data_IF_677758103013
#
_entry.id   IF_677758103013
#
_cell.length_a   1.000
_cell.length_b   1.000
_cell.length_c   1.000
_cell.angle_alpha   90.00
_cell.angle_beta   90.00
_cell.angle_gamma   90.00
#
_symmetry.space_group_name_H-M   'P 1'
#
loop_
_entity.id
_entity.type
_entity.pdbx_description
1 polymer ?
#
# COMPACT_ATOMS: atom_id res chain seq x y z
N UNK A 1 -16.65 62.94 -37.98
CA UNK A 1 -17.11 62.48 -36.38
C UNK A 1 -15.95 61.51 -36.19
N UNK A 2 -15.83 61.54 -34.56
CA UNK A 2 -14.32 61.98 -34.16
C UNK A 2 -14.05 61.08 -32.99
N UNK A 3 -12.96 61.19 -32.75
CA UNK A 3 -12.20 61.10 -31.19
C UNK A 3 -12.54 60.08 -29.82
N UNK A 4 -11.78 59.22 -29.34
CA UNK A 4 -10.09 60.19 -28.58
C UNK A 4 -9.42 59.32 -27.98
N UNK A 5 -8.47 59.31 -27.63
CA UNK A 5 -7.17 60.27 -27.54
C UNK A 5 -6.90 60.64 -26.29
N UNK A 6 -5.72 61.18 -25.37
CA UNK A 6 -5.22 61.11 -24.30
C UNK A 6 -4.54 59.87 -23.16
N UNK A 7 -3.42 59.78 -23.08
CA UNK A 7 -1.74 60.26 -23.21
C UNK A 7 -1.94 61.68 -22.19
N UNK A 8 -1.62 61.28 -21.29
CA UNK A 8 -0.74 62.38 -20.49
C UNK A 8 -0.09 61.68 -19.34
N UNK A 9 1.15 61.17 -18.70
CA UNK A 9 2.45 61.88 -18.80
C UNK A 9 3.26 62.86 -18.22
N UNK A 10 4.57 62.57 -17.60
CA UNK A 10 5.26 63.84 -17.56
C UNK A 10 5.16 65.12 -16.01
N UNK A 11 5.90 65.40 -15.35
CA UNK A 11 6.83 65.93 -15.22
C UNK A 11 7.81 66.02 -14.12
N UNK A 12 8.86 66.26 -13.90
CA UNK A 12 10.16 66.25 -12.63
C UNK A 12 9.69 67.97 -11.47
N UNK A 13 9.96 67.74 -10.37
CA UNK A 13 11.43 68.13 -10.41
C UNK A 13 11.91 67.79 -8.94
N UNK A 14 13.23 68.06 -9.26
CA UNK A 14 14.44 67.76 -7.67
C UNK A 14 14.26 69.24 -7.02
N UNK A 15 15.06 68.98 -6.11
CA UNK A 15 15.51 70.35 -5.55
C UNK A 15 16.89 69.76 -4.32
N UNK A 16 18.03 70.39 -4.48
CA UNK A 16 19.15 69.87 -3.69
C UNK A 16 19.59 70.76 -2.81
N UNK A 17 20.28 71.33 -2.01
CA UNK A 17 21.53 72.14 -1.15
C UNK A 17 21.84 71.79 0.10
N UNK A 18 23.28 72.14 0.54
CA UNK A 18 23.59 71.15 1.66
C UNK A 18 23.28 72.38 3.18
N UNK A 19 23.48 72.17 4.24
CA UNK A 19 24.60 72.40 4.73
C UNK A 19 24.66 71.44 6.08
N UNK A 20 26.62 72.09 6.96
CA UNK A 20 27.01 71.10 8.00
C UNK A 20 26.58 71.78 9.69
N UNK A 21 27.39 70.61 9.98
CA UNK A 21 27.65 70.88 11.24
C UNK A 21 26.66 70.99 12.12
N UNK A 22 26.72 69.91 13.54
CA UNK A 22 27.51 69.71 14.18
C UNK A 22 27.62 68.21 14.86
N UNK A 23 29.17 68.01 15.82
CA UNK A 23 29.15 67.40 16.77
C UNK A 23 29.15 67.51 17.99
N UNK A 24 29.02 67.00 19.35
CA UNK A 24 29.47 66.90 20.38
C UNK A 24 28.76 65.45 21.03
N UNK A 25 30.19 64.58 21.17
CA UNK A 25 30.04 63.46 22.58
C UNK A 25 29.10 63.46 23.16
N UNK A 26 28.15 62.24 23.23
CA UNK A 26 27.75 61.48 24.70
C UNK A 26 28.59 60.09 24.57
N UNK A 27 29.03 59.21 25.31
CA UNK A 27 29.28 58.00 25.16
C UNK A 27 28.63 57.17 25.89
N UNK A 28 27.89 56.08 25.45
CA UNK A 28 27.43 54.93 26.18
C UNK A 28 27.81 53.63 25.54
N UNK A 29 28.46 52.81 26.80
CA UNK A 29 29.07 51.52 25.84
C UNK A 29 27.61 50.06 26.32
N UNK A 30 27.25 49.78 25.24
CA UNK A 30 26.42 48.56 25.49
C UNK A 30 26.94 47.23 24.44
N UNK A 31 27.08 46.69 25.40
CA UNK A 31 28.37 45.34 24.90
C UNK A 31 27.82 44.42 23.85
N UNK A 32 28.34 44.04 22.83
CA UNK A 32 28.67 42.91 21.87
C UNK A 32 27.47 42.10 22.82
N UNK A 33 26.33 41.41 22.09
CA UNK A 33 25.63 40.80 22.21
C UNK A 33 25.32 39.99 21.14
N UNK A 34 25.98 38.67 21.28
CA UNK A 34 25.66 37.85 20.41
C UNK A 34 24.60 37.33 20.22
N UNK A 35 23.62 37.30 18.87
CA UNK A 35 22.15 36.92 19.03
C UNK A 35 22.42 35.24 19.04
N UNK A 36 22.27 34.49 19.62
CA UNK A 36 22.46 33.12 19.99
C UNK A 36 21.33 32.64 18.95
N UNK A 37 21.35 32.46 17.89
CA UNK A 37 20.19 31.76 17.15
C UNK A 37 20.13 30.40 17.64
N UNK A 38 18.71 30.06 18.79
CA UNK A 38 19.07 28.68 19.33
C UNK A 38 17.78 28.11 17.88
N UNK A 39 18.77 27.12 17.00
CA UNK A 39 18.23 26.00 16.31
C UNK A 39 17.62 25.63 17.43
N UNK A 40 16.28 25.33 17.26
CA UNK A 40 15.27 24.60 18.20
C UNK A 40 15.07 23.65 16.38
N UNK A 41 16.08 22.66 16.51
CA UNK A 41 16.21 21.10 16.30
C UNK A 41 14.88 20.48 17.09
N UNK A 42 13.72 20.58 16.83
CA UNK A 42 12.63 20.02 16.80
C UNK A 42 13.12 18.70 16.49
N UNK A 43 13.66 17.94 17.09
CA UNK A 43 13.77 16.34 17.20
C UNK A 43 12.45 15.82 16.64
N UNK A 44 12.05 15.51 15.83
CA UNK A 44 10.96 14.82 15.39
C UNK A 44 11.52 13.39 15.39
N UNK A 45 11.42 12.93 16.94
CA UNK A 45 11.84 11.51 16.93
C UNK A 45 10.73 10.93 15.73
N UNK A 46 10.90 10.48 14.45
CA UNK A 46 10.90 9.58 13.95
C UNK A 46 10.66 8.16 14.23
N UNK A 47 9.45 8.30 14.90
CA UNK A 47 8.99 6.89 15.41
C UNK A 47 9.08 5.92 14.43
N UNK A 48 10.09 5.63 13.38
CA UNK A 48 10.26 4.56 12.70
C UNK A 48 9.76 3.38 12.99
N UNK A 49 8.17 3.10 12.55
CA UNK A 49 7.29 1.89 13.05
C UNK A 49 7.61 0.64 12.81
N UNK A 50 8.20 -0.20 14.00
CA UNK A 50 8.96 -1.20 14.31
C UNK A 50 8.86 -1.69 13.25
N UNK A 51 10.22 -2.74 12.16
CA UNK A 51 9.49 -3.47 11.20
C UNK A 51 9.07 -4.37 11.78
N UNK A 52 7.73 -5.40 11.32
CA UNK A 52 7.30 -6.69 11.70
C UNK A 52 8.12 -7.43 11.56
N UNK A 53 8.85 -7.96 12.47
CA UNK A 53 9.56 -9.38 12.56
C UNK A 53 8.85 -10.30 12.98
N UNK A 54 8.46 -11.53 12.05
CA UNK A 54 7.82 -13.01 12.30
C UNK A 54 9.10 -13.72 12.09
N UNK A 55 9.04 -14.99 13.53
CA UNK A 55 9.80 -16.13 12.92
C UNK A 55 9.21 -16.60 11.53
N UNK A 56 10.28 -17.72 10.92
CA UNK A 56 9.17 -18.78 9.96
C UNK A 56 8.53 -19.64 10.26
N UNK A 57 8.40 -19.81 11.10
CA UNK A 57 7.08 -20.77 11.73
C UNK A 57 6.13 -19.78 11.64
N UNK A 58 5.79 -18.64 12.29
CA UNK A 58 4.84 -17.63 12.41
C UNK A 58 4.82 -17.10 10.69
N UNK A 59 5.51 -16.81 10.08
CA UNK A 59 5.57 -16.49 8.29
C UNK A 59 4.59 -17.55 7.79
N UNK A 60 5.28 -18.70 8.14
CA UNK A 60 4.30 -20.17 7.51
C UNK A 60 3.36 -20.37 7.68
N UNK A 61 2.80 -19.97 9.12
CA UNK A 61 1.32 -20.49 9.86
C UNK A 61 0.39 -18.96 9.09
N UNK A 62 1.28 -17.56 9.20
CA UNK A 62 0.53 -17.20 8.46
C UNK A 62 -0.10 -17.43 6.60
N UNK A 63 1.00 -17.59 5.97
CA UNK A 63 0.98 -18.11 5.13
C UNK A 63 0.50 -19.54 4.47
N UNK A 64 0.20 -20.30 5.47
CA UNK A 64 -1.38 -21.20 5.06
C UNK A 64 -2.65 -20.80 5.19
N UNK A 65 -2.79 -19.96 5.97
CA UNK A 65 -4.14 -19.30 6.13
C UNK A 65 -4.46 -18.28 4.90
N UNK A 66 -3.14 -17.53 4.27
CA UNK A 66 -3.98 -16.73 3.07
C UNK A 66 -4.29 -17.56 2.09
N UNK A 67 -3.04 -18.88 2.00
CA UNK A 67 -3.15 -20.20 1.03
C UNK A 67 -4.34 -20.97 1.40
N UNK A 68 -5.35 -20.81 1.85
CA UNK A 68 -6.67 -21.12 2.20
C UNK A 68 -7.64 -20.48 1.61
N UNK A 69 -7.35 -19.30 1.94
CA UNK A 69 -8.49 -17.96 2.24
C UNK A 69 -8.49 -17.70 -0.47
N UNK A 70 -7.29 -17.90 -0.81
CA UNK A 70 -6.64 -17.86 -2.36
C UNK A 70 -6.90 -18.98 -2.75
N UNK A 71 -6.45 -20.36 -2.71
CA UNK A 71 -6.26 -21.69 -2.99
C UNK A 71 -6.88 -22.33 -2.68
N UNK A 72 -7.80 -22.30 -1.90
CA UNK A 72 -8.34 -23.78 -0.86
C UNK A 72 -6.95 -24.51 -0.67
N UNK A 73 -6.12 -23.99 -0.22
CA UNK A 73 -4.58 -24.42 0.44
C UNK A 73 -4.01 -25.94 -1.18
N UNK A 74 -4.91 -26.03 -2.19
CA UNK A 74 -4.48 -27.07 -3.85
C UNK A 74 -3.47 -26.63 -4.33
N UNK A 75 -2.33 -27.37 -4.33
CA UNK A 75 -1.47 -26.84 -5.36
C UNK A 75 -1.61 -26.51 -6.61
N UNK A 76 -2.76 -27.78 -7.47
CA UNK A 76 -3.11 -27.32 -8.34
C UNK A 76 -4.22 -25.23 -8.58
N UNK A 77 -3.98 -24.62 -7.92
CA UNK A 77 -4.22 -23.21 -7.74
C UNK A 77 -3.06 -22.34 -7.53
N UNK A 78 -2.02 -22.96 -7.35
CA UNK A 78 -0.65 -22.02 -7.69
C UNK A 78 -0.53 -21.36 -8.87
N UNK A 79 -1.35 -21.57 -10.04
CA UNK A 79 -1.35 -20.65 -11.16
C UNK A 79 -2.62 -20.90 -11.19
N UNK A 80 -3.53 -19.78 -11.47
CA UNK A 80 -4.94 -19.57 -11.73
C UNK A 80 -5.16 -18.64 -12.49
N UNK A 81 -6.41 -18.78 -13.41
CA UNK A 81 -6.99 -17.18 -14.19
C UNK A 81 -8.48 -17.28 -13.67
N UNK A 82 -9.48 -16.30 -13.30
CA UNK A 82 -10.50 -16.55 -13.31
C UNK A 82 -11.22 -16.30 -15.04
N UNK A 83 -12.19 -16.80 -15.57
CA UNK A 83 -13.31 -17.05 -16.49
C UNK A 83 -13.59 -15.17 -16.97
N UNK A 84 -12.93 -14.20 -17.68
CA UNK A 84 -13.36 -13.04 -17.51
C UNK A 84 -12.56 -11.86 -16.61
N UNK A 85 -11.03 -12.42 -16.50
CA UNK A 85 -10.09 -11.46 -16.12
C UNK A 85 -8.94 -11.56 -17.13
N UNK A 86 -7.98 -10.22 -17.00
CA UNK A 86 -7.20 -10.27 -18.13
C UNK A 86 -5.92 -10.43 -17.70
N UNK A 87 -5.46 -11.09 -16.70
CA UNK A 87 -4.29 -11.57 -16.36
C UNK A 87 -4.63 -13.09 -15.34
N UNK A 88 -3.41 -13.93 -15.32
CA UNK A 88 -2.97 -14.72 -14.31
C UNK A 88 -2.62 -14.44 -12.98
N UNK A 89 -3.16 -15.32 -11.84
CA UNK A 89 -2.18 -15.17 -10.25
C UNK A 89 -1.84 -16.18 -9.82
N UNK A 90 -0.77 -15.92 -9.55
CA UNK A 90 0.22 -16.89 -9.12
C UNK A 90 0.57 -17.01 -7.90
N UNK A 91 1.18 -18.09 -7.86
CA UNK A 91 1.77 -18.28 -5.51
C UNK A 91 0.63 -18.12 -4.56
N UNK A 92 0.86 -18.13 -3.58
CA UNK A 92 0.13 -18.47 -2.33
C UNK A 92 -0.71 -17.09 -2.15
N UNK A 93 -0.24 -16.21 -2.57
CA UNK A 93 -1.03 -14.76 -2.08
C UNK A 93 -1.61 -14.20 -3.63
N UNK A 94 -1.79 -15.27 -4.01
CA UNK A 94 -1.99 -15.04 -5.79
C UNK A 94 -1.63 -13.31 -6.61
N UNK A 95 -0.35 -13.33 -6.73
CA UNK A 95 0.45 -12.37 -7.17
C UNK A 95 -0.29 -12.48 -8.74
N UNK A 96 -0.65 -11.08 -8.86
CA UNK A 96 -1.37 -10.92 -10.93
C UNK A 96 0.03 -10.45 -11.10
N UNK A 97 -0.20 -11.09 -12.99
CA UNK A 97 0.82 -11.69 -13.69
C UNK A 97 0.15 -11.41 -15.08
N UNK A 98 0.35 -9.85 -15.97
CA UNK A 98 -0.32 -9.36 -16.95
C UNK A 98 0.63 -10.23 -18.36
N UNK A 99 -0.26 -10.50 -18.96
CA UNK A 99 0.24 -10.32 -20.64
C UNK A 99 0.92 -9.37 -21.00
N UNK A 100 1.40 -8.95 -22.13
CA UNK A 100 2.59 -8.23 -22.88
C UNK A 100 1.71 -7.30 -23.29
N UNK A 101 0.11 -7.74 -24.02
CA UNK A 101 -0.79 -7.11 -24.61
C UNK A 101 -2.02 -6.24 -23.63
N UNK A 102 -1.79 -6.54 -22.05
CA UNK A 102 -3.08 -5.61 -21.76
C UNK A 102 -2.31 -5.74 -20.05
N UNK A 103 -1.50 -4.64 -19.83
CA UNK A 103 -1.29 -4.10 -18.42
C UNK A 103 -2.67 -3.15 -18.31
N UNK A 104 -3.13 -3.44 -17.08
CA UNK A 104 -4.23 -2.83 -16.49
C UNK A 104 -4.23 -1.74 -15.09
N UNK A 105 -4.51 -1.23 -14.75
CA UNK A 105 -4.74 -0.14 -13.66
C UNK A 105 -4.51 -0.86 -12.45
N UNK A 106 -4.83 -2.20 -12.01
CA UNK A 106 -4.27 -2.66 -11.02
C UNK A 106 -2.70 -2.80 -10.72
N UNK A 107 -2.26 -2.70 -9.73
CA UNK A 107 -0.55 -3.02 -9.64
C UNK A 107 -0.26 -4.49 -9.95
N UNK A 108 0.61 -4.87 -10.53
CA UNK A 108 1.03 -6.06 -10.99
C UNK A 108 2.05 -6.31 -10.08
N UNK A 109 2.19 -7.62 -9.34
CA UNK A 109 2.43 -8.25 -7.87
C UNK A 109 3.88 -9.76 -8.31
N UNK A 110 2.78 -10.10 -9.44
CA UNK A 110 4.15 -11.59 -9.60
C UNK A 110 5.53 -10.75 -10.09
N UNK A 111 5.81 -10.15 -10.75
CA UNK A 111 7.43 -9.57 -11.19
C UNK A 111 8.44 -8.81 -9.89
N UNK A 112 7.25 -8.09 -9.14
CA UNK A 112 7.77 -7.77 -7.69
C UNK A 112 8.43 -8.85 -6.73
N UNK A 113 7.39 -9.91 -6.66
CA UNK A 113 7.62 -11.19 -6.10
C UNK A 113 8.72 -11.89 -6.62
N UNK A 114 8.50 -12.20 -7.92
CA UNK A 114 9.84 -13.11 -8.18
C UNK A 114 11.18 -12.18 -8.25
N UNK A 115 11.51 -11.30 -8.64
CA UNK A 115 12.51 -10.41 -7.81
C UNK A 115 13.00 -10.77 -6.40
N UNK A 116 11.71 -10.56 -5.47
CA UNK A 116 12.25 -10.62 -3.58
C UNK A 116 12.79 -12.47 -4.07
N UNK A 117 12.28 -13.83 -4.94
CA UNK A 117 12.35 -14.63 -4.42
C UNK A 117 13.92 -14.76 -4.98
N UNK A 118 14.75 -14.59 -5.58
CA UNK A 118 16.05 -14.45 -6.73
C UNK A 118 16.92 -13.87 -5.58
N UNK A 119 16.54 -12.60 -5.16
CA UNK A 119 16.94 -12.27 -4.35
C UNK A 119 17.32 -12.54 -3.10
N UNK A 120 16.74 -13.62 -2.56
CA UNK A 120 16.90 -14.78 -1.23
C UNK A 120 17.29 -15.89 -1.70
N UNK A 121 17.57 -16.37 -2.75
CA UNK A 121 18.52 -17.26 -3.49
C UNK A 121 17.52 -18.64 -4.49
N UNK A 122 16.48 -17.77 -4.67
CA UNK A 122 15.32 -18.70 -5.33
C UNK A 122 15.82 -19.20 -6.96
N UNK A 123 16.40 -19.99 -7.37
CA UNK A 123 16.66 -20.46 -8.77
C UNK A 123 15.33 -20.41 -9.18
N UNK A 124 14.64 -19.75 -10.45
CA UNK A 124 13.94 -20.06 -11.20
C UNK A 124 14.18 -21.27 -12.28
N UNK A 125 13.49 -21.07 -12.86
CA UNK A 125 13.32 -22.19 -14.24
C UNK A 125 14.01 -21.08 -15.57
N UNK A 126 14.82 -21.30 -16.22
CA UNK A 126 15.71 -20.59 -17.36
C UNK A 126 14.90 -19.45 -18.17
N UNK A 127 13.67 -19.63 -18.25
CA UNK A 127 12.55 -18.96 -18.67
C UNK A 127 12.32 -17.86 -17.90
N UNK A 128 12.26 -17.76 -16.93
CA UNK A 128 11.46 -16.97 -16.20
C UNK A 128 12.03 -15.70 -15.39
N UNK A 129 12.32 -14.80 -15.78
CA UNK A 129 12.67 -13.79 -15.00
C UNK A 129 11.86 -12.41 -14.76
N UNK A 130 12.35 -11.65 -13.85
CA UNK A 130 11.08 -10.43 -13.99
C UNK A 130 10.86 -9.41 -14.41
N UNK A 131 11.08 -9.78 -16.09
CA UNK A 131 10.99 -9.20 -17.19
C UNK A 131 9.70 -9.65 -18.36
N UNK A 132 9.67 -11.20 -17.57
CA UNK A 132 9.15 -12.26 -18.40
C UNK A 132 7.39 -12.00 -18.02
N UNK A 133 6.65 -11.54 -19.10
CA UNK A 133 5.33 -11.58 -18.97
C UNK A 133 4.87 -12.26 -18.69
N UNK A 134 2.91 -12.87 -18.35
CA UNK A 134 2.76 -13.97 -18.68
C UNK A 134 2.75 -14.69 -20.06
N UNK A 135 3.22 -15.86 -19.77
CA UNK A 135 3.24 -16.69 -20.79
C UNK A 135 2.15 -17.25 -21.67
N UNK A 136 1.10 -16.87 -21.22
CA UNK A 136 -0.51 -17.15 -22.42
C UNK A 136 -1.01 -15.97 -22.36
N UNK A 137 -1.47 -15.87 -23.34
CA UNK A 137 -2.01 -14.82 -24.08
C UNK A 137 -3.76 -14.89 -23.47
N UNK A 138 -4.46 -16.05 -23.34
CA UNK A 138 -5.65 -15.63 -22.82
C UNK A 138 -6.21 -16.82 -21.74
N UNK A 139 -6.98 -16.93 -21.27
CA UNK A 139 -7.81 -17.70 -20.40
C UNK A 139 -7.83 -18.99 -20.97
N UNK A 140 -8.00 -19.43 -22.18
CA UNK A 140 -8.41 -20.65 -22.99
C UNK A 140 -6.99 -21.20 -22.94
N UNK A 141 -5.90 -20.23 -23.47
CA UNK A 141 -4.75 -21.30 -23.66
C UNK A 141 -3.72 -21.00 -22.18
N UNK A 142 -4.13 -20.50 -21.41
CA UNK A 142 -3.95 -21.07 -19.78
C UNK A 142 -4.41 -22.74 -19.90
N UNK A 143 -5.62 -22.57 -19.98
CA UNK A 143 -6.60 -23.55 -19.60
C UNK A 143 -6.16 -25.08 -20.17
N UNK A 144 -5.89 -24.83 -21.28
CA UNK A 144 -5.54 -25.77 -22.43
C UNK A 144 -4.08 -25.83 -22.01
N UNK A 145 -2.65 -25.23 -21.29
CA UNK A 145 -1.37 -25.62 -20.32
C UNK A 145 -1.90 -26.39 -19.69
N UNK A 146 -2.95 -26.11 -18.62
CA UNK A 146 -3.02 -26.45 -17.22
C UNK A 146 -3.71 -28.28 -17.73
N UNK A 147 -4.50 -28.15 -18.36
CA UNK A 147 -5.52 -29.38 -18.44
C UNK A 147 -4.11 -30.59 -19.39
N UNK A 148 -3.56 -29.77 -20.09
CA UNK A 148 -2.31 -30.32 -20.70
C UNK A 148 -0.71 -31.11 -19.88
N UNK A 149 -1.22 -29.90 -19.00
CA UNK A 149 -0.26 -30.19 -17.65
C UNK A 149 0.98 -29.88 -18.64
N UNK A 150 1.41 -28.67 -19.30
CA UNK A 150 2.66 -28.40 -20.20
C UNK A 150 3.91 -28.23 -19.80
N UNK A 151 5.11 -28.04 -19.95
CA UNK A 151 6.79 -28.18 -19.35
C UNK A 151 6.96 -27.16 -18.71
N UNK A 152 6.14 -25.89 -19.09
CA UNK A 152 6.06 -24.39 -18.36
C UNK A 152 5.03 -24.53 -17.34
N UNK A 153 4.07 -24.66 -17.33
CA UNK A 153 3.51 -24.99 -16.59
C UNK A 153 3.54 -25.96 -14.79
N UNK A 154 4.07 -26.90 -15.79
CA UNK A 154 4.70 -27.63 -14.30
C UNK A 154 6.26 -27.29 -13.29
N UNK A 155 6.91 -26.13 -14.43
CA UNK A 155 7.75 -25.98 -13.91
C UNK A 155 7.55 -24.86 -12.93
N UNK A 156 6.75 -23.62 -13.46
CA UNK A 156 6.24 -22.69 -12.57
C UNK A 156 5.52 -23.17 -11.50
N UNK A 157 4.10 -24.17 -11.39
CA UNK A 157 4.25 -24.73 -10.33
C UNK A 157 5.00 -25.19 -9.71
N UNK A 158 5.89 -26.22 -9.74
CA UNK A 158 6.93 -26.52 -9.00
C UNK A 158 7.75 -25.77 -8.41
N UNK A 159 7.67 -24.52 -8.75
CA UNK A 159 9.10 -23.34 -8.66
C UNK A 159 8.20 -22.37 -7.81
N UNK A 160 6.99 -22.44 -7.50
CA UNK A 160 5.79 -21.89 -7.09
C UNK A 160 5.42 -22.90 -5.56
N UNK A 161 5.65 -24.14 -5.36
CA UNK A 161 4.96 -24.93 -4.65
C UNK A 161 6.50 -25.17 -3.44
N UNK A 162 7.81 -25.22 -4.05
CA UNK A 162 8.94 -25.13 -3.24
C UNK A 162 9.43 -23.32 -2.48
N UNK A 163 9.04 -22.42 -3.28
CA UNK A 163 9.09 -21.15 -2.69
C UNK A 163 8.11 -20.18 -1.66
N UNK A 164 7.52 -21.14 -1.11
CA UNK A 164 5.98 -20.88 -0.25
C UNK A 164 6.72 -19.97 0.79
N UNK A 165 7.46 -20.52 1.61
CA UNK A 165 7.88 -19.94 2.44
C UNK A 165 8.75 -18.57 2.32
N UNK A 166 9.52 -18.27 0.84
CA UNK A 166 10.01 -17.08 0.66
C UNK A 166 8.84 -15.97 0.05
N UNK A 167 7.60 -16.62 -0.63
CA UNK A 167 6.53 -15.62 -1.15
C UNK A 167 5.52 -15.09 0.11
N UNK A 168 5.97 -15.94 2.08
CA UNK A 168 5.52 -15.71 2.63
C UNK A 168 5.92 -14.26 3.30
N UNK A 169 7.66 -14.53 3.56
CA UNK A 169 8.51 -13.41 3.50
C UNK A 169 7.97 -12.19 2.54
N UNK A 170 8.02 -12.21 1.47
CA UNK A 170 7.60 -11.30 0.66
C UNK A 170 6.46 -10.43 1.17
N UNK A 171 5.23 -11.57 1.37
CA UNK A 171 4.08 -10.62 1.54
C UNK A 171 4.41 -9.63 3.27
N UNK A 172 5.04 -10.30 3.90
CA UNK A 172 5.15 -9.72 5.17
C UNK A 172 6.56 -8.59 4.41
N UNK A 173 7.09 -8.83 4.12
CA UNK A 173 8.02 -6.58 3.09
C UNK A 173 7.01 -6.24 2.77
N UNK A 174 5.89 -6.75 1.81
CA UNK A 174 4.96 -5.73 1.33
C UNK A 174 4.55 -4.90 2.23
N UNK A 175 3.36 -5.31 3.86
CA UNK A 175 3.32 -5.19 4.73
C UNK A 175 4.30 -4.05 5.46
N UNK A 176 5.66 -4.36 5.75
CA UNK A 176 6.64 -3.73 6.59
C UNK A 176 6.56 -2.45 5.51
N UNK A 177 7.06 -2.27 3.98
CA UNK A 177 7.09 -0.75 3.08
C UNK A 177 5.75 -0.36 2.93
N UNK A 178 4.40 -0.90 3.21
CA UNK A 178 2.76 0.07 2.99
C UNK A 178 2.66 0.65 3.85
N UNK A 179 3.24 0.45 5.56
CA UNK A 179 2.58 0.71 6.57
C UNK A 179 3.12 2.10 6.79
N UNK A 180 4.73 2.41 6.87
CA UNK A 180 4.99 3.76 7.22
C UNK A 180 4.51 4.69 5.88
N UNK A 181 3.63 4.36 4.74
CA UNK A 181 3.19 5.22 4.04
C UNK A 181 1.94 5.30 4.46
N UNK A 182 1.10 4.30 4.78
CA UNK A 182 -0.49 4.32 5.29
C UNK A 182 -0.71 5.90 6.15
N UNK A 183 0.83 5.09 7.51
CA UNK A 183 0.98 6.20 8.39
C UNK A 183 1.09 7.56 8.36
N UNK A 184 2.07 7.83 7.18
CA UNK A 184 2.58 9.28 6.73
C UNK A 184 1.51 9.84 6.34
N UNK A 185 0.72 9.08 4.90
CA UNK A 185 -0.68 9.79 4.43
C UNK A 185 -1.54 9.93 5.67
N UNK A 186 -1.98 8.69 6.35
CA UNK A 186 -3.29 9.28 7.42
C UNK A 186 -2.54 10.20 8.16
N UNK A 187 -1.33 10.79 8.87
CA UNK A 187 -1.12 12.03 9.18
C UNK A 187 -1.51 12.86 8.67
N UNK A 188 -1.27 13.19 7.57
CA UNK A 188 -1.38 14.76 6.54
C UNK A 188 -2.61 14.61 6.24
N UNK A 189 -3.62 13.81 6.40
CA UNK A 189 -4.80 14.08 6.21
C UNK A 189 -5.47 13.45 8.14
N UNK A 190 -5.06 14.00 8.79
CA UNK A 190 -5.77 14.12 10.44
C UNK A 190 -6.06 13.25 11.20
N UNK A 191 -5.40 11.76 10.08
CA UNK A 191 -6.31 10.34 10.59
C UNK A 191 -5.13 9.62 11.00
N UNK A 192 -3.81 10.38 11.63
CA UNK A 192 -2.44 9.42 12.07
C UNK A 192 -2.70 8.78 13.34
N UNK A 193 -3.55 9.27 14.24
CA UNK A 193 -3.64 9.26 15.48
C UNK A 193 -4.61 7.59 15.18
N UNK A 194 -5.91 7.66 14.99
CA UNK A 194 -6.71 6.58 14.93
C UNK A 194 -6.37 5.04 13.90
N UNK A 195 -5.45 5.80 12.76
CA UNK A 195 -4.94 4.58 11.97
C UNK A 195 -3.95 3.82 13.24
N UNK A 196 -2.79 4.67 13.24
CA UNK A 196 -1.90 3.91 13.97
C UNK A 196 -2.10 3.13 15.38
N UNK A 197 -3.07 3.96 16.20
CA UNK A 197 -3.90 3.08 17.37
C UNK A 197 -4.31 1.74 16.76
N UNK A 198 -5.31 1.65 15.49
CA UNK A 198 -6.25 0.66 14.82
C UNK A 198 -5.04 -0.65 14.78
N UNK A 199 -4.28 -0.14 13.86
CA UNK A 199 -2.78 -0.78 13.55
C UNK A 199 -2.11 -1.65 14.82
N UNK A 200 -2.16 -1.12 15.69
CA UNK A 200 -1.41 -1.18 17.09
C UNK A 200 -2.38 -2.71 17.38
N UNK A 201 -3.81 -2.05 17.90
CA UNK A 201 -4.25 -3.15 18.46
C UNK A 201 -4.78 -4.10 17.79
N UNK A 202 -4.45 -4.39 16.73
CA UNK A 202 -4.80 -5.52 15.73
C UNK A 202 -3.15 -6.32 16.15
N UNK A 203 -2.01 -5.71 15.28
CA UNK A 203 -0.82 -6.14 15.92
C UNK A 203 -0.15 -6.75 16.95
N UNK A 204 -1.05 -6.26 18.40
CA UNK A 204 0.03 -6.31 19.24
C UNK A 204 -0.99 -6.60 20.16
N UNK A 205 -1.00 -7.69 20.95
CA UNK A 205 -1.69 -8.33 22.54
C UNK A 205 -0.96 -7.31 23.46
N UNK A 206 -1.96 -7.51 24.39
CA UNK A 206 -1.92 -6.41 26.12
C UNK A 206 -0.51 -6.59 26.43
N UNK A 207 0.27 -8.23 26.05
CA UNK A 207 1.60 -8.40 26.56
C UNK A 207 2.79 -7.65 25.42
N UNK A 208 2.51 -6.94 24.91
CA UNK A 208 3.46 -6.31 23.62
C UNK A 208 3.61 -7.55 22.77
N UNK A 209 3.37 -8.58 23.28
CA UNK A 209 3.32 -9.93 21.86
C UNK A 209 2.93 -10.06 21.11
N UNK A 210 3.29 -9.62 19.47
CA UNK A 210 2.77 -9.85 18.34
C UNK A 210 1.46 -10.92 18.26
N UNK A 211 0.62 -10.28 18.13
CA UNK A 211 -0.98 -11.16 17.54
C UNK A 211 -0.77 -11.95 16.27
N UNK A 212 -0.29 -13.40 15.79
CA UNK A 212 -0.46 -14.08 14.88
C UNK A 212 -1.88 -13.73 14.02
N UNK A 213 -2.90 -13.66 14.56
CA UNK A 213 -4.27 -13.34 13.97
C UNK A 213 -4.08 -12.13 13.24
N UNK A 214 -4.24 -10.91 13.96
CA UNK A 214 -3.73 -9.64 13.40
C UNK A 214 -2.81 -9.17 12.44
N UNK A 215 -1.54 -9.82 12.77
CA UNK A 215 -0.38 -9.89 11.56
C UNK A 215 -1.04 -10.63 10.30
N UNK A 216 -1.80 -11.76 10.38
CA UNK A 216 -2.61 -12.31 9.36
C UNK A 216 -3.40 -11.58 9.02
N UNK A 217 -4.02 -11.00 9.73
CA UNK A 217 -5.55 -10.00 8.88
C UNK A 217 -4.94 -8.79 7.94
N UNK A 218 -3.54 -8.23 8.68
CA UNK A 218 -2.90 -7.10 7.84
C UNK A 218 -2.07 -7.64 6.58
N UNK A 219 -1.61 -8.77 6.58
CA UNK A 219 -0.79 -9.20 5.60
C UNK A 219 -2.06 -9.28 4.50
N UNK A 220 -2.97 -10.55 4.78
CA UNK A 220 -4.32 -10.64 3.83
C UNK A 220 -4.64 -9.66 3.53
N UNK A 221 -4.84 -8.42 3.81
CA UNK A 221 -5.59 -7.28 3.34
C UNK A 221 -4.79 -6.28 2.30
N UNK A 222 -3.76 -6.43 2.86
CA UNK A 222 -2.53 -5.73 1.74
C UNK A 222 -2.50 -6.40 0.44
N UNK A 223 -2.21 -7.90 0.28
CA UNK A 223 -2.12 -8.73 -1.11
C UNK A 223 -3.81 -8.49 -1.31
N UNK A 224 -4.56 -8.56 -0.72
CA UNK A 224 -6.34 -8.85 -1.79
C UNK A 224 -6.86 -7.34 -2.09
N UNK A 225 -6.34 -5.76 -0.88
CA UNK A 225 -7.02 -4.79 -1.51
C UNK A 225 -5.93 -3.64 -1.45
N UNK A 226 -4.77 -3.66 -1.29
CA UNK A 226 -3.60 -3.29 -1.24
C UNK A 226 -3.70 -2.03 -0.12
N UNK A 227 -2.97 -0.55 -0.28
CA UNK A 227 -2.58 -0.11 1.14
C UNK A 227 -3.48 0.75 1.32
N UNK A 228 -4.04 1.30 -0.16
CA UNK A 228 -5.56 1.77 -0.29
C UNK A 228 -5.30 3.48 -0.08
N UNK A 229 -3.69 3.86 -0.64
CA UNK A 229 -3.39 5.13 -0.37
C UNK A 229 -2.95 5.93 -1.76
N UNK A 230 -3.30 5.12 -3.11
CA UNK A 230 -2.88 5.32 -3.93
C UNK A 230 -4.05 6.30 -4.66
N UNK A 231 -4.15 7.16 -5.59
CA UNK A 231 -5.46 8.10 -6.34
C UNK A 231 -6.26 7.28 -7.30
N UNK A 232 -5.51 5.96 -7.79
CA UNK A 232 -5.95 5.37 -8.89
C UNK A 232 -6.84 4.18 -8.71
N UNK A 233 -6.68 3.60 -7.31
CA UNK A 233 -7.64 2.66 -6.42
C UNK A 233 -8.64 3.59 -5.78
N UNK A 234 -9.57 4.46 -6.45
CA UNK A 234 -10.91 5.22 -6.16
C UNK A 234 -11.84 5.03 -7.08
N UNK A 235 -13.04 5.04 -6.32
CA UNK A 235 -13.73 5.30 -7.31
C UNK A 235 -14.67 6.85 -6.04
N UNK A 236 -15.17 7.67 -6.55
CA UNK A 236 -15.73 8.92 -6.23
C UNK A 236 -15.02 9.81 -4.89
N UNK A 237 -13.39 9.78 -5.56
CA UNK A 237 -12.21 9.85 -4.22
C UNK A 237 -12.59 8.98 -3.05
N UNK A 238 -13.15 8.20 -2.73
CA UNK A 238 -13.29 7.14 -1.87
C UNK A 238 -12.37 5.63 -2.55
N UNK A 239 -11.74 5.48 -1.81
CA UNK A 239 -10.40 3.89 -2.09
C UNK A 239 -11.17 2.92 -1.14
N UNK A 240 -10.44 1.56 -0.89
CA UNK A 240 -10.71 0.51 -0.26
C UNK A 240 -9.81 -0.52 0.62
N UNK A 241 -8.59 -0.21 0.38
CA UNK A 241 -7.65 -0.49 0.97
C UNK A 241 -7.48 -0.65 2.75
N UNK A 242 -6.16 -1.07 2.56
CA UNK A 242 -5.58 -0.96 4.29
C UNK A 242 -6.62 -0.02 5.06
N UNK A 243 -5.71 1.12 4.12
CA UNK A 243 -5.88 2.70 5.36
C UNK A 243 -7.34 3.08 5.11
N UNK A 244 -8.21 3.01 4.24
CA UNK A 244 -9.47 3.01 4.60
C UNK A 244 -9.80 2.07 5.89
N UNK A 245 -9.78 0.96 5.98
CA UNK A 245 -10.18 -0.10 6.72
C UNK A 245 -9.77 0.37 8.24
N UNK A 246 -8.75 0.38 8.50
CA UNK A 246 -7.81 1.13 9.93
C UNK A 246 -8.31 2.62 10.72
N UNK A 247 -8.96 3.37 9.69
CA UNK A 247 -9.80 4.53 9.40
C UNK A 247 -11.04 4.50 9.85
N UNK A 248 -11.97 3.39 9.92
CA UNK A 248 -13.15 2.89 10.31
C UNK A 248 -13.24 2.11 11.34
N UNK A 249 -12.19 1.38 11.87
CA UNK A 249 -12.47 0.10 12.75
C UNK A 249 -13.31 1.04 14.36
N UNK A 250 -14.34 0.45 14.84
CA UNK A 250 -14.24 1.25 15.86
C UNK A 250 -13.70 1.03 16.94
N UNK A 251 -12.94 2.41 17.49
CA UNK A 251 -12.10 2.12 19.17
C UNK A 251 -13.19 1.87 19.95
N UNK A 252 -14.32 1.62 20.10
CA UNK A 252 -14.93 1.23 21.35
C UNK A 252 -15.23 -0.73 21.21
N UNK A 253 -15.44 -0.92 20.44
CA UNK A 253 -15.26 -2.57 20.14
C UNK A 253 -14.22 -3.26 20.39
N UNK A 254 -14.30 -4.01 21.86
CA UNK A 254 -13.36 -4.88 22.67
C UNK A 254 -12.57 -5.36 21.80
N UNK A 255 -12.84 -6.31 21.07
CA UNK A 255 -12.05 -7.14 19.54
C UNK A 255 -11.25 -6.28 18.65
N UNK A 256 -10.30 -6.44 18.12
CA UNK A 256 -9.35 -5.46 16.97
C UNK A 256 -10.17 -6.23 15.98
N UNK A 257 -9.95 -7.90 16.29
CA UNK A 257 -10.42 -8.67 14.79
C UNK A 257 -11.92 -8.60 14.19
N UNK A 258 -12.73 -8.18 15.15
CA UNK A 258 -14.38 -8.26 14.76
C UNK A 258 -14.50 -6.51 14.34
N UNK A 259 -13.68 -5.72 15.07
CA UNK A 259 -14.10 -4.37 14.33
C UNK A 259 -12.94 -4.43 13.33
N UNK A 260 -12.25 -4.73 12.87
CA UNK A 260 -11.13 -4.77 11.21
C UNK A 260 -12.56 -5.87 10.57
N UNK A 261 -12.98 -6.60 10.55
CA UNK A 261 -14.02 -7.69 9.85
C UNK A 261 -15.08 -6.24 9.41
N UNK A 262 -15.66 -6.36 10.59
CA UNK A 262 -17.04 -4.66 10.19
C UNK A 262 -16.60 -4.04 9.63
N UNK A 263 -15.42 -2.93 9.83
CA UNK A 263 -15.07 -1.79 8.88
C UNK A 263 -14.49 -2.24 7.54
N UNK A 264 -14.10 -3.37 7.51
CA UNK A 264 -13.92 -4.16 6.12
C UNK A 264 -14.97 -4.11 5.18
N UNK A 265 -15.36 -4.84 5.49
CA UNK A 265 -16.88 -4.95 5.16
C UNK A 265 -17.83 -3.96 4.66
N UNK A 266 -17.94 -3.20 5.58
CA UNK A 266 -18.67 -1.48 5.27
C UNK A 266 -17.43 -0.95 4.21
N UNK A 267 -16.47 -0.56 3.87
CA UNK A 267 -15.71 -0.64 2.82
C UNK A 267 -15.57 -1.60 1.58
N UNK A 268 -15.66 -2.44 1.60
CA UNK A 268 -16.31 -3.40 0.39
C UNK A 268 -17.66 -3.16 -0.14
N UNK A 269 -18.66 -2.82 0.66
CA UNK A 269 -19.95 -2.66 0.60
C UNK A 269 -20.18 -1.51 -0.19
N UNK A 270 -19.63 -0.10 0.65
CA UNK A 270 -19.53 0.81 -0.67
C UNK A 270 -18.81 1.21 -1.77
N UNK A 271 -17.68 0.01 -1.50
CA UNK A 271 -17.18 -0.35 -3.11
C UNK A 271 -17.74 -0.55 -4.31
N UNK A 272 -18.40 -1.51 -3.80
CA UNK A 272 -19.55 -2.20 -4.63
C UNK A 272 -20.64 -1.42 -4.98
N UNK A 273 -21.25 -0.46 -4.09
CA UNK A 273 -22.18 0.31 -4.79
C UNK A 273 -21.79 1.57 -5.74
N UNK A 274 -20.34 2.32 -5.56
CA UNK A 274 -19.81 2.94 -6.19
C UNK A 274 -18.73 3.17 -7.48
N UNK A 275 -18.52 1.63 -7.40
CA UNK A 275 -17.79 1.59 -8.57
C UNK A 275 -18.47 0.96 -10.02
N UNK A 276 -17.98 1.44 -10.91
CA UNK A 276 -19.01 1.25 -12.78
C UNK A 276 -19.99 -0.14 -12.46
N UNK A 277 -21.03 0.13 -12.97
CA UNK A 277 -21.69 -1.13 -12.81
C UNK A 277 -21.03 -1.98 -14.03
N UNK A 278 -20.36 -1.52 -15.25
CA UNK A 278 -19.78 -2.46 -15.92
C UNK A 278 -18.42 -3.44 -15.60
N UNK A 279 -17.89 -3.04 -14.59
CA UNK A 279 -17.26 -4.07 -13.36
C UNK A 279 -17.86 -4.87 -12.83
N UNK A 280 -18.94 -4.93 -12.53
CA UNK A 280 -19.87 -6.31 -11.84
C UNK A 280 -19.18 -6.49 -10.75
N UNK A 281 -18.66 -6.19 -9.68
CA UNK A 281 -18.21 -5.90 -8.51
C UNK A 281 -18.94 -7.19 -7.66
N UNK A 282 -20.13 -6.69 -7.81
CA UNK A 282 -20.88 -7.58 -7.30
C UNK A 282 -20.74 -9.38 -7.05
N UNK A 283 -20.61 -9.95 -8.05
CA UNK A 283 -19.81 -11.43 -8.25
C UNK A 283 -19.19 -11.29 -7.20
N UNK A 284 -18.43 -10.85 -6.72
CA UNK A 284 -17.16 -11.69 -5.98
C UNK A 284 -17.37 -11.22 -4.66
N UNK A 285 -18.73 -10.38 -4.17
CA UNK A 285 -19.04 -10.41 -2.74
C UNK A 285 -19.03 -11.42 -2.08
N UNK A 286 -19.33 -12.76 -2.32
CA UNK A 286 -19.41 -13.58 -1.61
C UNK A 286 -18.30 -14.37 -0.82
N UNK A 287 -16.90 -14.27 -2.31
CA UNK A 287 -16.15 -14.81 -1.88
C UNK A 287 -15.34 -13.76 -1.32
N UNK A 288 -15.28 -12.25 -1.24
CA UNK A 288 -14.64 -11.34 -0.39
C UNK A 288 -15.20 -11.70 0.86
N UNK A 289 -16.44 -11.71 1.23
CA UNK A 289 -17.23 -11.74 2.63
C UNK A 289 -16.70 -13.21 3.74
N UNK A 290 -16.37 -14.02 2.79
CA UNK A 290 -15.99 -15.28 2.75
C UNK A 290 -14.71 -15.45 3.64
N UNK A 291 -13.96 -15.13 3.07
CA UNK A 291 -12.59 -14.82 3.19
C UNK A 291 -11.91 -13.56 4.40
N UNK A 292 -13.28 -12.59 4.74
CA UNK A 292 -13.17 -11.55 6.33
C UNK A 292 -13.74 -12.66 6.94
N UNK A 293 -14.33 -13.39 7.11
CA UNK A 293 -15.16 -14.11 8.07
C UNK A 293 -13.93 -14.80 8.95
N UNK A 294 -13.18 -15.26 7.83
CA UNK A 294 -11.54 -16.25 8.45
C UNK A 294 -11.17 -14.87 9.44
N UNK A 295 -11.06 -13.70 9.60
CA UNK A 295 -10.22 -12.79 10.26
C UNK A 295 -10.99 -12.62 12.17
N UNK A 296 -12.22 -13.22 11.66
CA UNK A 296 -12.60 -13.77 13.17
C UNK A 296 -12.39 -15.58 13.76
N UNK A 297 -11.88 -16.11 13.21
CA UNK A 297 -10.73 -17.45 13.62
C UNK A 297 -9.66 -17.14 13.56
N UNK A 298 -8.66 -17.45 15.02
CA UNK A 298 -7.19 -17.27 15.47
C UNK A 298 -6.60 -18.56 14.18
#
# INVERSE_FOLDING_TARGET
MPSNALKFSILNSQFSINNRFLIPHSSFLIKNLPILFIFLFSFHTLLAASELKLSDTEANRIARKIWLNEGSGQRRQLVWWNKGEEFASCGIGHFIWYTAERPMWFRESFPPMLRFLIAHGAKPPRWLTPRTHCIWKSYEEWKQAKEKQTKRMRELTDFLDRTKGLQARFMLQRLNRAYPKILAYAKAHGQGAIVERNYRRLLYRKDSRVDPQGAYILIDYINFKGDGIDKSERYQGKGWGLYQVLTRMDPRDPDPHHAFYAAAKKVLERLIRIAPPQRRLWRFKKGWFSRMETYLKP
#
